data_IF_832201688837
#
_entry.id   IF_832201688837
#
_cell.length_a   1.000
_cell.length_b   1.000
_cell.length_c   1.000
_cell.angle_alpha   90.00
_cell.angle_beta   90.00
_cell.angle_gamma   90.00
#
_symmetry.space_group_name_H-M   'P 1'
#
loop_
_entity.id
_entity.type
_entity.pdbx_description
1 polymer ?
#
# COMPACT_ATOMS: atom_id res chain seq x y z
N UNK A 1 1.70 -13.04 -16.31
CA UNK A 1 2.34 -11.74 -16.10
C UNK A 1 1.82 -11.62 -15.32
N UNK A 2 1.70 -10.82 -13.82
CA UNK A 2 1.15 -9.74 -13.19
C UNK A 2 1.07 -8.40 -13.21
N UNK A 3 0.52 -7.93 -14.19
CA UNK A 3 0.23 -6.23 -14.28
C UNK A 3 0.28 -5.10 -13.30
N UNK A 4 0.40 -5.49 -11.89
CA UNK A 4 -0.27 -4.79 -11.21
C UNK A 4 0.83 -3.47 -10.47
N UNK A 5 1.90 -2.73 -11.53
CA UNK A 5 2.17 -1.89 -11.47
C UNK A 5 1.63 -0.63 -11.19
N UNK A 6 0.59 -0.32 -11.19
CA UNK A 6 -0.43 0.95 -10.69
C UNK A 6 -1.23 0.47 -9.64
N UNK A 7 -1.46 1.32 -8.67
CA UNK A 7 -2.84 1.41 -7.64
C UNK A 7 -3.43 1.90 -8.20
N UNK A 8 -4.67 2.52 -8.37
CA UNK A 8 -5.59 3.85 -8.31
C UNK A 8 -6.51 3.87 -7.00
N UNK A 9 -5.85 4.84 -6.03
CA UNK A 9 -6.43 4.87 -4.84
C UNK A 9 -7.50 6.53 -5.09
N UNK A 10 -8.86 6.18 -4.63
CA UNK A 10 -9.57 7.49 -4.36
C UNK A 10 -9.67 7.85 -3.02
N UNK A 11 -9.25 8.50 -2.23
CA UNK A 11 -9.44 9.64 -1.16
C UNK A 11 -9.84 11.35 -1.16
N UNK A 12 -11.21 10.58 -0.71
CA UNK A 12 -11.83 12.30 -0.28
C UNK A 12 -12.08 12.80 -1.81
N UNK A 13 -12.43 12.17 -2.72
CA UNK A 13 -12.52 12.63 -4.51
C UNK A 13 -11.41 12.89 -5.35
N UNK A 14 -10.59 12.91 -4.55
CA UNK A 14 -9.25 13.04 -5.48
C UNK A 14 -8.46 11.81 -6.02
N UNK A 15 -8.58 11.05 -7.28
CA UNK A 15 -7.79 10.13 -7.38
C UNK A 15 -6.54 9.67 -7.39
N UNK A 16 -5.91 9.42 -6.48
CA UNK A 16 -4.00 9.25 -6.47
C UNK A 16 -3.78 8.18 -6.95
N UNK A 17 -3.29 8.40 -7.90
CA UNK A 17 -2.36 7.30 -8.62
C UNK A 17 -0.79 6.85 -8.01
N UNK A 18 -1.05 5.71 -7.78
CA UNK A 18 0.30 4.95 -7.03
C UNK A 18 1.26 3.96 -7.53
N UNK A 19 2.43 3.66 -7.52
CA UNK A 19 2.94 2.76 -8.34
C UNK A 19 3.59 1.89 -6.98
N UNK A 20 3.33 0.32 -7.22
CA UNK A 20 3.73 -0.61 -6.62
C UNK A 20 4.01 -1.61 -7.18
N UNK A 21 5.74 -1.79 -6.13
CA UNK A 21 6.70 -2.79 -6.53
C UNK A 21 6.88 -3.59 -5.45
N UNK A 22 6.43 -4.67 -6.07
CA UNK A 22 6.43 -6.29 -5.14
C UNK A 22 7.81 -6.62 -4.92
N UNK A 23 8.38 -6.79 -4.00
CA UNK A 23 9.53 -7.33 -2.90
C UNK A 23 9.52 -8.96 -3.03
N UNK A 24 8.30 -9.48 -2.69
CA UNK A 24 8.09 -10.83 -3.10
C UNK A 24 5.79 -10.94 -3.11
N UNK A 25 5.80 -12.23 -3.21
CA UNK A 25 4.34 -12.61 -3.33
C UNK A 25 3.98 -11.44 -1.70
N UNK A 26 3.83 -11.16 -0.51
CA UNK A 26 3.39 -10.89 0.79
C UNK A 26 3.68 -9.72 0.83
N UNK A 27 4.88 -8.93 0.15
CA UNK A 27 5.43 -7.77 0.27
C UNK A 27 6.24 -6.82 -0.71
N UNK A 28 5.64 -5.43 -0.46
CA UNK A 28 5.55 -4.17 -1.52
C UNK A 28 5.50 -3.38 -1.44
N UNK A 29 6.13 -2.04 -2.03
CA UNK A 29 6.32 -0.82 -1.58
C UNK A 29 5.10 0.34 -2.38
N UNK A 30 4.79 0.84 -1.83
CA UNK A 30 4.01 1.61 -2.63
C UNK A 30 4.50 3.03 -2.40
N UNK A 31 4.66 3.98 -3.64
CA UNK A 31 4.90 5.21 -3.63
C UNK A 31 4.07 6.35 -4.82
N UNK A 32 3.37 6.88 -4.16
CA UNK A 32 2.84 7.93 -4.66
C UNK A 32 3.15 8.54 -6.28
N UNK A 33 3.03 8.44 -7.08
CA UNK A 33 3.07 8.91 -8.66
C UNK A 33 3.32 10.99 -8.76
N UNK A 34 2.36 11.46 -7.94
CA UNK A 34 2.08 12.82 -7.75
C UNK A 34 2.11 13.57 -6.41
N UNK A 35 3.24 13.22 -5.70
CA UNK A 35 2.82 13.85 -4.42
C UNK A 35 2.59 15.03 -4.37
N UNK A 36 2.10 15.83 -3.78
CA UNK A 36 1.92 17.32 -3.61
C UNK A 36 2.32 17.34 -1.95
N UNK A 37 2.75 16.94 -1.67
CA UNK A 37 3.29 17.08 0.03
C UNK A 37 4.92 16.09 0.09
N UNK A 38 5.50 17.22 0.73
CA UNK A 38 6.65 15.96 1.41
C UNK A 38 6.38 15.40 1.88
N UNK A 39 5.11 14.55 3.24
CA UNK A 39 4.60 13.86 3.58
C UNK A 39 4.39 12.76 2.63
N UNK A 40 3.40 13.14 1.63
CA UNK A 40 3.13 12.25 0.39
C UNK A 40 4.12 11.73 -0.60
N UNK A 41 5.36 12.41 -0.73
CA UNK A 41 6.64 12.00 -1.39
C UNK A 41 7.45 10.52 -0.66
N UNK A 42 6.73 10.41 0.66
CA UNK A 42 7.74 9.33 1.72
C UNK A 42 6.70 7.58 0.69
N UNK A 43 7.55 6.39 0.57
CA UNK A 43 7.18 5.39 0.32
C UNK A 43 6.58 4.77 1.80
N UNK A 44 5.70 3.82 0.89
CA UNK A 44 5.30 3.31 2.36
C UNK A 44 5.55 1.42 1.85
N UNK A 45 6.26 0.94 2.80
CA UNK A 45 6.40 -0.08 2.66
C UNK A 45 5.41 -1.31 3.19
N UNK A 46 4.52 -2.28 2.61
CA UNK A 46 3.33 -3.14 3.22
C UNK A 46 3.73 -4.92 3.13
N UNK A 47 3.64 -5.05 4.14
CA UNK A 47 3.23 -6.24 4.55
C UNK A 47 2.34 -7.40 4.88
N UNK A 48 1.78 -8.04 4.27
CA UNK A 48 0.80 -9.01 4.02
C UNK A 48 1.23 -9.82 5.53
N UNK A 49 0.42 -10.09 6.28
CA UNK A 49 0.89 -11.15 7.31
C UNK A 49 0.05 -12.11 7.80
N UNK A 50 -1.41 -12.16 7.28
CA UNK A 50 -2.28 -13.30 7.27
C UNK A 50 -3.59 -13.06 6.42
N UNK A 51 -3.70 -13.62 5.61
CA UNK A 51 -5.23 -14.15 4.93
C UNK A 51 -6.30 -14.72 5.49
N UNK A 52 -7.19 -14.39 5.31
CA UNK A 52 -8.50 -15.45 5.86
C UNK A 52 -8.94 -15.41 4.27
N UNK A 53 -9.98 -16.02 3.89
CA UNK A 53 -11.11 -16.14 2.60
C UNK A 53 -11.75 -15.13 2.34
N UNK A 54 -11.78 -13.57 3.37
CA UNK A 54 -12.46 -12.58 3.20
C UNK A 54 -12.13 -11.15 3.76
N UNK A 55 -10.62 -11.89 4.42
CA UNK A 55 -10.03 -10.50 4.75
C UNK A 55 -8.04 -10.82 4.99
N UNK A 56 -7.94 -9.64 5.23
CA UNK A 56 -6.00 -9.82 5.05
C UNK A 56 -6.08 -8.92 6.42
N UNK A 57 -4.83 -9.70 6.99
CA UNK A 57 -4.18 -8.31 7.86
C UNK A 57 -2.67 -7.81 7.52
N UNK A 58 -2.39 -6.60 7.71
CA UNK A 58 -1.64 -5.94 6.92
C UNK A 58 -0.07 -5.31 8.04
N UNK A 59 0.72 -5.16 7.92
CA UNK A 59 1.58 -4.12 8.27
C UNK A 59 2.46 -2.84 7.58
N UNK A 60 2.58 -1.81 7.75
CA UNK A 60 2.99 -1.18 7.26
C UNK A 60 3.64 0.06 7.56
N UNK A 61 4.72 0.51 7.20
CA UNK A 61 5.64 1.64 7.48
C UNK A 61 5.62 2.51 6.23
N UNK A 62 6.29 4.02 6.50
CA UNK A 62 7.05 4.82 6.07
C UNK A 62 8.61 4.12 5.88
N UNK A 63 9.44 3.92 4.39
CA UNK A 63 10.40 3.74 4.21
C UNK A 63 11.16 4.56 4.96
N UNK A 64 12.09 3.61 5.84
CA UNK A 64 13.20 4.50 6.30
C UNK A 64 12.97 4.98 7.73
N UNK A 65 11.30 4.86 8.60
CA UNK A 65 10.75 4.66 10.06
C UNK A 65 10.67 2.91 10.80
N UNK A 66 10.79 3.22 11.62
CA UNK A 66 10.80 2.30 12.70
C UNK A 66 9.32 2.34 12.94
N UNK A 67 8.73 2.85 13.13
CA UNK A 67 7.14 2.49 13.81
C UNK A 67 6.05 2.47 12.67
N UNK A 68 5.58 1.01 12.81
CA UNK A 68 4.88 0.14 11.89
C UNK A 68 3.38 0.80 13.06
N UNK A 69 2.53 0.72 11.71
CA UNK A 69 1.34 0.51 12.08
C UNK A 69 0.27 -0.74 11.61
N UNK A 70 -0.21 -1.55 12.01
CA UNK A 70 -1.21 -2.22 11.11
C UNK A 70 -2.97 -1.83 11.19
N UNK A 71 -3.26 -2.75 10.02
CA UNK A 71 -4.34 -2.61 9.85
C UNK A 71 -5.02 -3.99 8.99
N UNK A 72 -6.69 -4.18 8.97
CA UNK A 72 -6.50 -5.37 8.37
C UNK A 72 -8.04 -4.62 6.80
N UNK A 73 -7.78 -5.20 6.11
CA UNK A 73 -8.65 -5.33 4.60
C UNK A 73 -9.42 -5.98 4.72
N UNK A 74 -10.92 -5.77 4.49
CA UNK A 74 -12.19 -6.55 3.99
C UNK A 74 -12.48 -7.08 3.36
N UNK A 75 -12.65 -7.96 2.09
CA UNK A 75 -13.07 -7.76 0.54
C UNK A 75 -15.16 -7.42 1.04
N UNK A 76 -15.55 -6.69 0.42
CA UNK A 76 -16.97 -6.27 0.73
C UNK A 76 -17.14 -7.41 -0.87
N UNK A 77 -18.74 -7.73 -0.43
CA UNK A 77 -19.34 -8.67 -1.83
C UNK A 77 -20.38 -7.45 -2.41
#
# INVERSE_FOLDING_TARGET
MRNDTIEVGYFNGVSDTSSVRWINDCEYIVKKLHPKTKSEEQSIHMKILTTTENSYTFEYNLVGKSQTSRGTAIKLE
#
